data_IF_485864700283
#
_entry.id   IF_485864700283
#
_cell.length_a   1.000
_cell.length_b   1.000
_cell.length_c   1.000
_cell.angle_alpha   90.00
_cell.angle_beta   90.00
_cell.angle_gamma   90.00
#
_symmetry.space_group_name_H-M   'P 1'
#
loop_
_entity.id
_entity.type
_entity.pdbx_description
1 polymer ?
#
# COMPACT_ATOMS: atom_id res chain seq x y z
N UNK A 1 14.89 9.77 -36.11
CA UNK A 1 16.52 9.16 -34.91
C UNK A 1 14.98 9.78 -33.70
N UNK A 2 15.22 8.09 -32.75
CA UNK A 2 14.82 8.60 -31.41
C UNK A 2 14.99 8.73 -30.59
N UNK A 3 14.33 9.58 -29.94
CA UNK A 3 14.64 9.84 -28.11
C UNK A 3 14.31 8.88 -27.57
N UNK A 4 15.62 8.78 -26.55
CA UNK A 4 15.81 7.86 -25.74
C UNK A 4 14.42 7.34 -25.23
N UNK A 5 13.85 8.03 -24.60
CA UNK A 5 12.21 7.86 -23.66
C UNK A 5 11.43 7.14 -24.87
N UNK A 6 11.36 7.55 -26.41
CA UNK A 6 10.29 6.60 -27.08
C UNK A 6 10.81 5.79 -27.64
N UNK A 7 12.15 5.43 -27.14
CA UNK A 7 12.78 4.12 -27.36
C UNK A 7 12.62 3.29 -25.99
N UNK A 8 12.53 3.71 -24.95
CA UNK A 8 12.49 2.59 -23.84
C UNK A 8 10.92 2.41 -23.64
N UNK A 9 10.02 3.47 -23.97
CA UNK A 9 8.34 2.76 -24.19
C UNK A 9 8.11 1.50 -25.38
N UNK A 10 8.94 1.77 -26.27
CA UNK A 10 8.72 1.05 -27.10
C UNK A 10 9.60 -0.70 -27.03
N UNK A 11 10.58 -0.16 -26.12
CA UNK A 11 11.28 -1.26 -25.60
C UNK A 11 10.27 -2.39 -24.65
N UNK A 12 9.81 -1.21 -23.45
CA UNK A 12 8.78 -1.69 -22.53
C UNK A 12 7.45 -2.65 -23.00
N UNK A 13 6.89 -1.82 -23.98
CA UNK A 13 5.36 -2.55 -25.18
C UNK A 13 6.07 -3.88 -25.39
N UNK A 14 7.81 -3.82 -26.05
CA UNK A 14 7.71 -5.33 -26.70
C UNK A 14 8.23 -6.09 -25.62
N UNK A 15 8.52 -5.82 -24.47
CA UNK A 15 8.90 -7.08 -22.85
C UNK A 15 7.78 -7.74 -22.97
N UNK A 16 7.76 -8.98 -23.32
CA UNK A 16 6.74 -9.91 -22.50
C UNK A 16 7.16 -10.24 -20.64
N UNK A 17 6.48 -10.02 -19.77
CA UNK A 17 6.27 -10.46 -18.58
C UNK A 17 6.62 -11.98 -18.53
N UNK A 18 7.80 -12.72 -17.85
CA UNK A 18 8.58 -13.82 -17.62
C UNK A 18 7.26 -14.19 -16.84
N UNK A 19 6.65 -13.87 -15.77
CA UNK A 19 5.92 -14.66 -14.47
C UNK A 19 4.59 -14.35 -14.45
N UNK A 20 3.92 -14.30 -15.78
CA UNK A 20 2.50 -14.28 -15.64
C UNK A 20 1.72 -15.49 -15.36
N UNK A 21 0.70 -15.58 -14.89
CA UNK A 21 0.14 -16.58 -14.45
C UNK A 21 -1.03 -17.12 -16.03
N UNK A 22 -0.92 -18.13 -16.56
CA UNK A 22 -1.65 -18.38 -17.76
C UNK A 22 -2.40 -19.63 -17.29
N UNK A 23 -2.33 -19.94 -16.32
CA UNK A 23 -3.18 -21.33 -15.72
C UNK A 23 -3.22 -22.99 -16.16
N UNK A 24 -1.75 -23.05 -16.51
CA UNK A 24 -1.28 -23.79 -17.11
C UNK A 24 -0.75 -24.85 -15.82
N UNK A 25 -0.43 -24.07 -14.75
CA UNK A 25 -0.20 -24.45 -13.69
C UNK A 25 -1.09 -24.39 -12.34
N UNK A 26 -0.73 -25.35 -11.31
CA UNK A 26 -1.62 -24.88 -10.03
C UNK A 26 -1.42 -23.66 -9.37
N UNK A 27 -2.26 -22.80 -9.22
CA UNK A 27 -2.07 -21.31 -8.45
C UNK A 27 -1.36 -21.20 -7.22
N UNK A 28 -1.14 -22.12 -6.23
CA UNK A 28 -0.29 -22.11 -5.60
C UNK A 28 1.06 -22.18 -5.84
N UNK A 29 1.44 -23.20 -6.80
CA UNK A 29 2.80 -22.95 -7.13
C UNK A 29 3.45 -21.67 -8.13
N UNK A 30 2.66 -20.91 -8.71
CA UNK A 30 2.78 -20.58 -9.37
C UNK A 30 2.67 -18.53 -8.35
N UNK A 31 2.18 -18.74 -7.37
CA UNK A 31 1.76 -17.70 -6.10
C UNK A 31 3.44 -17.71 -5.55
N UNK A 32 3.64 -18.79 -5.41
CA UNK A 32 5.00 -18.92 -4.40
C UNK A 32 5.92 -18.91 -5.10
N UNK A 33 6.25 -19.03 -6.69
CA UNK A 33 7.90 -18.40 -7.46
C UNK A 33 7.26 -17.23 -7.50
N UNK A 34 6.28 -16.53 -8.02
CA UNK A 34 6.04 -15.30 -8.10
C UNK A 34 6.42 -14.48 -7.02
N UNK A 35 5.99 -14.76 -5.71
CA UNK A 35 6.35 -14.29 -4.83
C UNK A 35 7.63 -14.10 -3.99
N UNK A 36 8.67 -15.04 -4.73
CA UNK A 36 10.04 -15.15 -4.40
C UNK A 36 10.64 -14.37 -5.57
N UNK A 37 10.14 -14.52 -6.96
CA UNK A 37 10.49 -13.19 -7.92
C UNK A 37 10.56 -11.97 -7.30
N UNK A 38 8.99 -11.83 -6.70
CA UNK A 38 8.77 -10.02 -6.24
C UNK A 38 9.76 -9.87 -4.97
N UNK A 39 10.27 -10.45 -4.17
CA UNK A 39 10.91 -10.73 -2.78
C UNK A 39 12.47 -10.29 -3.34
N UNK A 40 12.98 -10.66 -4.36
CA UNK A 40 14.03 -10.68 -4.76
C UNK A 40 14.44 -9.46 -5.41
N UNK A 41 13.42 -8.61 -6.36
CA UNK A 41 13.02 -7.40 -7.11
C UNK A 41 13.13 -6.28 -6.30
N UNK A 42 12.48 -6.63 -4.66
CA UNK A 42 11.85 -5.63 -3.59
C UNK A 42 13.46 -5.82 -2.67
N UNK A 43 14.63 -6.70 -2.62
CA UNK A 43 15.40 -7.38 -1.68
C UNK A 43 15.12 -7.60 -0.36
N UNK A 44 14.05 -8.54 -0.57
CA UNK A 44 13.09 -9.00 0.96
C UNK A 44 14.07 -9.85 1.16
N UNK A 45 14.02 -10.87 2.39
CA UNK A 45 13.81 -9.60 3.63
C UNK A 45 15.10 -9.21 3.73
N UNK A 46 14.54 -7.97 4.42
CA UNK A 46 15.98 -7.23 5.18
C UNK A 46 16.54 -8.13 6.44
N UNK A 47 17.99 -7.48 7.21
CA UNK A 47 18.55 -8.22 8.21
C UNK A 47 17.80 -7.90 9.34
N UNK A 48 17.14 -8.85 9.54
CA UNK A 48 16.54 -9.36 11.46
C UNK A 48 17.13 -8.03 12.46
N UNK A 49 16.47 -7.74 13.16
CA UNK A 49 16.80 -7.18 14.46
C UNK A 49 16.34 -7.81 15.40
N UNK A 50 17.02 -7.13 16.79
CA UNK A 50 16.18 -7.42 18.14
C UNK A 50 14.98 -6.50 18.28
N UNK A 51 13.79 -6.92 18.77
CA UNK A 51 12.19 -6.47 18.80
C UNK A 51 12.63 -5.67 19.82
N UNK A 52 13.09 -4.29 19.51
CA UNK A 52 13.45 -2.90 20.51
C UNK A 52 11.93 -2.16 19.99
N UNK A 53 11.19 -1.66 20.75
CA UNK A 53 9.82 -0.97 20.25
C UNK A 53 9.30 -0.21 21.93
N UNK A 54 9.03 0.91 21.93
CA UNK A 54 8.20 1.83 22.70
C UNK A 54 7.30 2.50 22.50
N UNK A 55 6.40 3.03 23.59
CA UNK A 55 5.38 3.65 23.66
C UNK A 55 5.63 4.89 23.69
N UNK A 56 5.47 5.98 22.53
CA UNK A 56 5.60 7.67 23.19
C UNK A 56 4.52 8.13 23.70
N UNK A 57 3.23 7.77 23.62
CA UNK A 57 2.17 8.94 24.85
C UNK A 57 1.33 7.24 24.27
N UNK A 58 -0.02 7.39 24.88
CA UNK A 58 -1.49 7.14 25.12
C UNK A 58 -2.11 7.74 25.87
N UNK A 59 -3.38 7.93 25.34
CA UNK A 59 -4.14 8.93 24.97
C UNK A 59 -5.71 8.37 25.46
N UNK A 60 -6.59 8.45 26.12
CA UNK A 60 -7.70 8.56 26.21
C UNK A 60 -8.80 9.34 25.38
N UNK A 61 -9.14 9.78 23.92
CA UNK A 61 -9.90 10.54 23.12
C UNK A 61 -11.48 10.37 23.59
N UNK A 62 -12.25 9.66 24.64
CA UNK A 62 -13.50 9.25 25.00
C UNK A 62 -13.95 8.50 24.05
N UNK A 63 -14.67 8.41 22.74
CA UNK A 63 -14.74 6.93 21.53
C UNK A 63 -13.53 6.00 21.32
N UNK A 64 -12.21 6.56 21.22
CA UNK A 64 -11.31 5.68 21.38
C UNK A 64 -10.01 6.49 22.03
N UNK A 65 -9.14 5.05 22.07
CA UNK A 65 -7.87 5.37 22.83
C UNK A 65 -7.01 5.27 21.01
N UNK A 66 -5.76 6.24 21.75
CA UNK A 66 -4.91 6.37 20.95
C UNK A 66 -3.34 6.06 21.43
N UNK A 67 -2.29 5.33 21.04
CA UNK A 67 -1.32 5.22 21.33
C UNK A 67 -0.34 5.43 20.13
N UNK A 68 0.68 6.24 20.24
CA UNK A 68 1.54 6.72 19.28
C UNK A 68 2.78 5.91 20.18
N UNK A 69 3.36 5.30 19.15
CA UNK A 69 4.66 4.41 19.17
C UNK A 69 5.52 4.08 18.24
N UNK A 70 6.73 3.92 18.34
CA UNK A 70 8.14 3.62 17.27
C UNK A 70 8.25 2.26 17.73
N UNK A 71 8.68 1.30 16.61
CA UNK A 71 9.66 0.34 16.61
C UNK A 71 10.64 0.08 15.81
N UNK A 72 11.83 -0.65 16.15
CA UNK A 72 12.86 -1.15 15.38
C UNK A 72 12.50 -1.83 14.01
N UNK A 73 12.55 -1.63 12.79
CA UNK A 73 12.34 -2.26 11.60
C UNK A 73 13.62 -2.97 11.08
N UNK A 74 14.87 -2.49 11.26
CA UNK A 74 15.86 -2.66 11.03
C UNK A 74 16.84 -2.18 12.29
N UNK A 75 18.17 -2.49 12.06
CA UNK A 75 19.09 -2.16 13.40
C UNK A 75 19.48 -0.50 12.97
N UNK A 76 18.98 0.25 14.42
CA UNK A 76 19.57 1.66 14.37
C UNK A 76 17.87 2.29 13.32
N UNK A 77 17.22 1.48 12.95
CA UNK A 77 15.84 2.13 12.09
C UNK A 77 14.41 2.03 13.04
N UNK A 78 14.39 3.25 13.59
CA UNK A 78 12.93 3.14 14.16
C UNK A 78 11.83 3.59 12.87
N UNK A 79 10.59 3.28 13.09
CA UNK A 79 9.24 3.41 12.44
C UNK A 79 8.13 4.15 13.33
N UNK A 80 7.82 4.91 13.26
CA UNK A 80 6.91 5.47 14.08
C UNK A 80 5.21 5.34 13.63
N UNK A 81 4.65 4.98 14.57
CA UNK A 81 3.29 4.51 14.37
C UNK A 81 2.26 5.32 15.32
N UNK A 82 1.02 5.29 14.85
CA UNK A 82 -0.14 5.77 15.76
C UNK A 82 -1.25 4.48 15.75
N UNK A 83 -1.40 4.28 17.04
CA UNK A 83 -2.51 2.89 16.82
C UNK A 83 -3.84 3.31 17.67
N UNK A 84 -4.91 3.67 16.59
CA UNK A 84 -6.35 4.19 16.98
C UNK A 84 -7.20 2.86 17.62
N UNK A 85 -7.64 2.85 18.33
CA UNK A 85 -8.51 1.48 19.39
C UNK A 85 -9.60 2.18 19.58
N UNK A 86 -10.68 1.88 19.28
CA UNK A 86 -12.16 2.15 19.71
C UNK A 86 -12.22 1.30 20.88
N UNK A 87 -13.27 2.11 21.67
CA UNK A 87 -13.20 1.38 23.00
C UNK A 87 -14.32 -0.05 22.89
N UNK A 88 -14.08 -0.53 23.47
CA UNK A 88 -15.01 -2.02 24.03
C UNK A 88 -14.14 -3.57 23.17
N UNK A 89 -14.92 -4.37 22.60
CA UNK A 89 -14.55 -5.86 22.21
C UNK A 89 -13.27 -5.15 20.76
N UNK A 90 -12.25 -5.85 20.83
CA UNK A 90 -11.31 -5.98 19.70
C UNK A 90 -11.80 -5.46 18.35
N UNK A 91 -11.62 -5.07 17.67
CA UNK A 91 -11.95 -4.61 15.90
C UNK A 91 -10.73 -4.93 14.97
N UNK A 92 -11.33 -5.83 14.01
CA UNK A 92 -10.50 -5.86 12.98
C UNK A 92 -9.42 -4.51 12.53
N UNK A 93 -8.11 -4.78 12.18
CA UNK A 93 -6.98 -3.72 11.75
C UNK A 93 -7.27 -3.09 10.47
N UNK A 94 -7.05 -2.05 10.50
CA UNK A 94 -6.94 -1.28 9.01
C UNK A 94 -5.72 -0.73 8.86
N UNK A 95 -4.79 -0.96 7.78
CA UNK A 95 -3.59 -0.57 8.19
C UNK A 95 -3.72 0.80 7.18
N UNK A 96 -3.49 2.24 7.83
CA UNK A 96 -3.76 3.29 6.67
C UNK A 96 -2.42 3.90 6.42
N UNK A 97 -1.82 4.03 5.30
CA UNK A 97 -0.82 3.94 4.72
C UNK A 97 -1.22 5.77 3.86
N UNK A 98 -0.83 6.53 4.48
CA UNK A 98 -0.59 8.12 3.44
C UNK A 98 0.41 7.86 2.60
N UNK A 99 -0.33 8.85 1.46
CA UNK A 99 0.32 9.17 -0.52
C UNK A 99 1.77 10.02 0.30
N UNK A 100 1.95 10.70 -1.01
CA UNK A 100 3.27 11.64 -1.12
C UNK A 100 2.49 12.92 -0.45
N UNK A 101 2.24 13.33 0.95
CA UNK A 101 2.10 14.54 1.79
C UNK A 101 3.35 14.24 3.07
N UNK A 102 2.41 15.52 3.80
CA UNK A 102 3.47 15.93 4.78
C UNK A 102 3.77 14.82 6.07
N UNK A 103 2.60 14.03 6.03
CA UNK A 103 3.05 12.71 7.25
C UNK A 103 2.05 11.96 7.32
N UNK A 104 2.23 11.13 7.93
CA UNK A 104 0.92 10.07 8.87
C UNK A 104 0.01 10.69 9.48
N UNK A 105 0.48 11.96 10.67
CA UNK A 105 -0.72 12.87 10.86
C UNK A 105 -2.07 13.07 10.51
N UNK A 106 -1.84 13.27 8.84
CA UNK A 106 -2.89 13.79 8.19
C UNK A 106 -4.02 12.41 8.15
N UNK A 107 -3.77 11.33 8.58
CA UNK A 107 -4.59 9.83 8.65
C UNK A 107 -5.75 10.06 10.14
N UNK A 108 -4.94 10.90 11.19
CA UNK A 108 -6.00 11.49 12.26
C UNK A 108 -6.93 12.59 12.25
N UNK A 109 -6.67 12.97 10.89
CA UNK A 109 -7.46 14.31 10.34
C UNK A 109 -6.48 15.41 11.49
N UNK A 110 -5.35 15.77 11.37
CA UNK A 110 -4.60 16.94 12.25
C UNK A 110 -4.03 17.48 10.92
N UNK A 111 -3.93 18.96 11.14
CA UNK A 111 -3.42 19.50 10.14
C UNK A 111 -2.05 20.15 11.20
N UNK A 112 -0.55 20.11 10.26
CA UNK A 112 0.89 20.23 10.87
C UNK A 112 0.90 21.28 9.87
N UNK A 113 0.99 21.42 8.86
CA UNK A 113 1.63 22.16 7.93
C UNK A 113 0.47 22.73 6.47
N UNK A 114 0.74 23.62 6.02
CA UNK A 114 -0.03 24.42 5.10
C UNK A 114 -0.48 23.47 3.90
N UNK A 115 -1.82 23.14 3.66
CA UNK A 115 -2.09 22.35 2.89
C UNK A 115 -2.93 21.24 3.18
N UNK A 116 -2.16 20.76 4.61
CA UNK A 116 -2.78 19.33 5.44
C UNK A 116 -4.64 19.76 5.25
N UNK A 117 -5.14 20.45 5.73
CA UNK A 117 -6.39 21.10 5.70
C UNK A 117 -7.80 20.24 4.54
N UNK A 118 -6.53 20.55 3.23
CA UNK A 118 -7.52 20.46 1.72
C UNK A 118 -6.97 18.86 1.48
N UNK A 119 -6.27 18.70 2.41
CA UNK A 119 -5.79 16.87 2.09
C UNK A 119 -6.83 15.97 2.87
N UNK A 120 -7.31 16.48 4.02
CA UNK A 120 -8.20 15.92 4.89
C UNK A 120 -9.85 15.98 4.48
N UNK A 121 -10.00 17.40 3.53
CA UNK A 121 -11.27 17.67 3.24
C UNK A 121 -11.38 16.66 1.80
N UNK A 122 -10.31 16.20 1.69
CA UNK A 122 -10.16 15.01 0.32
C UNK A 122 -10.21 13.73 0.88
N UNK A 123 -10.92 13.46 1.87
CA UNK A 123 -10.40 11.73 2.14
C UNK A 123 -9.31 11.31 2.81
N UNK A 124 -8.30 12.02 2.90
CA UNK A 124 -7.11 11.68 3.77
C UNK A 124 -7.13 11.27 4.77
N UNK A 125 -7.88 11.41 5.73
CA UNK A 125 -7.94 11.02 7.08
C UNK A 125 -8.42 9.18 7.24
N UNK A 126 -7.72 8.82 6.73
CA UNK A 126 -7.69 7.27 6.42
C UNK A 126 -8.39 6.69 8.05
N UNK A 127 -7.99 6.72 8.83
CA UNK A 127 -7.36 6.10 10.02
C UNK A 127 -9.03 6.58 11.19
N UNK A 128 -9.31 8.23 10.52
CA UNK A 128 -10.95 8.48 11.41
C UNK A 128 -11.73 7.47 10.43
N UNK A 129 -11.71 7.49 9.16
CA UNK A 129 -12.67 6.82 8.52
C UNK A 129 -12.78 5.26 8.54
N UNK A 130 -11.70 4.77 9.18
CA UNK A 130 -11.24 3.40 9.14
C UNK A 130 -11.88 2.68 10.73
N UNK A 131 -12.18 4.17 11.83
CA UNK A 131 -12.98 3.99 12.99
C UNK A 131 -14.35 4.13 12.52
N UNK A 132 -14.83 4.85 11.94
CA UNK A 132 -16.18 4.95 11.31
C UNK A 132 -16.60 3.67 10.82
N UNK A 133 -15.78 2.97 9.72
CA UNK A 133 -16.32 1.84 8.66
C UNK A 133 -15.92 0.47 10.17
N UNK A 134 -15.87 0.75 11.58
CA UNK A 134 -15.92 -0.34 12.75
C UNK A 134 -14.26 -0.88 12.95
N UNK A 135 -12.85 -0.66 12.53
CA UNK A 135 -11.91 -0.82 12.32
C UNK A 135 -11.30 -0.16 13.56
N UNK A 136 -10.14 -1.04 14.50
CA UNK A 136 -9.12 -0.01 15.04
C UNK A 136 -8.29 0.63 13.73
N UNK A 137 -7.34 1.37 13.84
CA UNK A 137 -6.42 1.78 12.84
C UNK A 137 -5.15 2.04 13.17
N UNK A 138 -4.36 1.52 12.58
CA UNK A 138 -2.48 1.60 12.15
C UNK A 138 -2.31 2.19 11.70
N UNK A 139 -1.49 3.32 11.94
CA UNK A 139 -0.82 4.37 11.00
C UNK A 139 0.49 4.22 11.36
N UNK A 140 1.32 4.24 9.87
CA UNK A 140 2.64 3.86 9.79
C UNK A 140 2.97 4.82 8.95
N UNK A 141 4.58 5.68 9.56
CA UNK A 141 4.94 6.80 8.80
C UNK A 141 6.22 6.15 7.93
N UNK A 142 5.82 6.64 6.34
CA UNK A 142 6.70 5.53 5.56
C UNK A 142 8.01 6.15 5.32
N UNK A 143 8.93 5.55 5.10
CA UNK A 143 10.38 6.21 4.99
C UNK A 143 10.01 7.62 3.82
N UNK A 144 11.11 8.62 4.11
CA UNK A 144 11.32 9.40 3.48
C UNK A 144 10.03 10.50 2.84
N UNK A 145 9.20 10.57 4.23
CA UNK A 145 7.86 11.35 4.67
C UNK A 145 7.63 11.47 5.88
N UNK A 146 7.25 12.61 6.01
CA UNK A 146 6.96 12.89 7.63
C UNK A 146 7.87 13.52 8.46
N UNK A 147 7.57 12.76 10.06
CA UNK A 147 8.85 12.46 10.58
C UNK A 147 10.24 11.80 10.21
N UNK A 148 10.03 10.59 9.51
CA UNK A 148 11.01 10.10 8.67
C UNK A 148 11.74 10.53 7.61
N UNK A 149 11.27 11.51 7.05
CA UNK A 149 11.95 11.86 5.99
C UNK A 149 11.33 13.87 5.37
N UNK A 150 11.06 14.67 6.35
CA UNK A 150 10.25 16.32 5.34
C UNK A 150 11.25 16.87 5.23
N UNK A 151 11.00 17.64 4.51
CA UNK A 151 11.81 19.35 4.57
C UNK A 151 11.28 19.91 5.72
N UNK A 152 11.43 21.44 5.80
CA UNK A 152 10.82 22.34 7.23
C UNK A 152 9.54 22.41 6.68
N UNK A 153 9.01 22.38 5.44
CA UNK A 153 7.66 22.78 5.21
C UNK A 153 6.82 21.76 4.78
N UNK A 154 7.41 20.19 5.34
CA UNK A 154 6.18 19.37 5.43
C UNK A 154 6.82 18.27 4.37
N UNK A 155 7.49 19.01 3.29
CA UNK A 155 7.40 18.47 1.90
C UNK A 155 8.19 16.93 1.83
N UNK A 156 7.46 15.88 1.60
CA UNK A 156 8.39 14.38 1.05
C UNK A 156 9.97 14.48 0.95
N UNK A 157 11.31 14.20 1.30
CA UNK A 157 12.31 13.86 0.77
C UNK A 157 12.00 13.17 -0.49
N UNK A 158 11.62 12.03 -0.32
CA UNK A 158 11.66 11.22 -1.80
C UNK A 158 11.05 11.97 -2.94
N UNK A 159 9.94 12.63 -3.10
CA UNK A 159 9.67 13.79 -3.95
C UNK A 159 10.39 14.50 -4.44
N UNK A 160 10.53 15.67 -3.25
CA UNK A 160 11.51 16.83 -3.82
C UNK A 160 12.98 16.10 -3.77
N UNK A 161 13.67 15.62 -3.21
CA UNK A 161 15.31 15.17 -2.98
C UNK A 161 15.64 13.94 -3.48
N UNK A 162 14.45 13.44 -4.17
CA UNK A 162 14.89 11.63 -4.68
C UNK A 162 15.52 11.07 -3.50
N UNK A 163 15.29 11.20 -2.23
CA UNK A 163 16.11 10.64 -1.42
C UNK A 163 15.81 9.04 -1.23
N UNK A 164 14.77 8.65 -1.77
CA UNK A 164 15.33 7.33 -1.95
C UNK A 164 16.25 6.62 -3.01
N UNK A 165 16.64 7.26 -4.49
CA UNK A 165 17.48 7.22 -5.17
C UNK A 165 19.25 6.29 -4.26
N UNK A 166 19.89 6.49 -3.53
CA UNK A 166 20.96 6.34 -2.71
C UNK A 166 20.70 4.75 -2.50
N UNK A 167 19.65 4.30 -2.13
CA UNK A 167 19.37 2.86 -1.95
C UNK A 167 19.00 1.98 -3.07
N UNK A 168 19.50 2.33 -3.74
CA UNK A 168 19.05 1.72 -5.21
C UNK A 168 20.73 1.28 -5.23
N UNK A 169 21.67 2.24 -5.02
CA UNK A 169 23.15 1.59 -5.06
C UNK A 169 23.51 0.36 -4.28
N UNK A 170 22.86 -0.10 -2.90
CA UNK A 170 22.99 -1.28 -2.10
C UNK A 170 21.91 -2.27 -2.47
N UNK A 171 21.09 -1.83 -4.05
CA UNK A 171 20.32 -2.86 -4.37
C UNK A 171 19.13 -3.08 -3.94
N UNK A 172 18.59 -1.74 -3.02
CA UNK A 172 17.51 -1.62 -2.20
C UNK A 172 16.09 -0.43 -2.88
N UNK A 173 15.02 -0.65 -2.45
CA UNK A 173 14.13 -0.03 -3.43
C UNK A 173 13.05 0.49 -2.38
N UNK A 174 12.75 1.77 -2.35
CA UNK A 174 11.72 2.47 -1.26
C UNK A 174 10.64 1.57 -1.28
N UNK A 175 10.40 1.14 -2.29
CA UNK A 175 8.89 0.32 -2.01
C UNK A 175 9.23 -0.86 -0.69
N UNK A 176 10.14 -1.65 -1.87
CA UNK A 176 10.59 -3.10 -0.37
C UNK A 176 11.26 -2.57 0.79
N UNK A 177 11.64 -0.92 0.96
CA UNK A 177 11.76 -0.81 2.43
C UNK A 177 10.52 -0.45 3.58
N UNK A 178 9.86 0.27 2.74
CA UNK A 178 8.21 0.23 3.32
C UNK A 178 7.29 -0.67 3.48
N UNK A 179 7.55 -1.54 2.38
CA UNK A 179 6.67 -3.00 2.36
C UNK A 179 7.35 -4.61 3.99
N UNK A 180 8.94 -4.04 3.76
CA UNK A 180 9.62 -4.32 4.70
C UNK A 180 8.60 -3.68 6.89
N UNK A 181 8.90 -2.36 6.28
CA UNK A 181 8.21 -1.97 7.49
C UNK A 181 6.58 -1.97 8.20
N UNK A 182 6.07 -2.13 7.05
CA UNK A 182 4.76 -2.82 6.81
C UNK A 182 4.34 -4.18 7.76
N UNK A 183 5.38 -5.16 6.93
CA UNK A 183 4.97 -6.36 7.95
C UNK A 183 5.78 -6.33 9.21
N UNK A 184 6.95 -5.68 9.51
CA UNK A 184 6.98 -5.21 11.07
C UNK A 184 6.45 -4.93 11.65
N UNK A 185 5.42 -3.94 11.52
CA UNK A 185 4.23 -3.04 12.14
C UNK A 185 3.26 -4.07 12.53
N UNK A 186 2.97 -5.42 11.21
CA UNK A 186 1.88 -6.72 11.68
C UNK A 186 2.78 -6.99 12.70
N UNK A 187 3.79 -7.88 12.55
CA UNK A 187 4.09 -8.67 13.81
C UNK A 187 4.15 -8.03 15.36
N UNK A 188 4.60 -6.56 15.25
CA UNK A 188 4.52 -6.01 16.39
C UNK A 188 3.31 -5.61 16.96
N UNK A 189 1.82 -5.21 16.09
CA UNK A 189 1.14 -5.31 16.69
C UNK A 189 0.24 -6.72 17.19
N UNK A 190 1.09 -7.54 16.27
CA UNK A 190 0.16 -8.68 16.52
C UNK A 190 0.56 -9.37 17.73
N UNK A 191 2.03 -9.31 18.38
CA UNK A 191 2.50 -9.55 19.34
C UNK A 191 1.87 -9.03 20.59
N UNK A 192 2.35 -7.47 20.47
CA UNK A 192 1.92 -6.92 21.89
C UNK A 192 0.85 -6.31 21.81
N UNK A 193 -0.09 -5.67 21.12
CA UNK A 193 -1.41 -5.30 21.01
C UNK A 193 -2.50 -6.37 20.64
N UNK A 194 -2.46 -7.72 20.30
CA UNK A 194 -3.49 -8.67 20.57
C UNK A 194 -4.61 -8.76 21.32
N UNK A 195 -4.35 -8.51 22.52
CA UNK A 195 -5.83 -8.30 23.22
C UNK A 195 -6.60 -7.36 23.20
N UNK A 196 -5.93 -6.34 22.50
CA UNK A 196 -6.70 -5.06 21.36
C UNK A 196 -7.27 -4.90 21.00
N UNK A 197 -6.85 -5.44 19.38
CA UNK A 197 -6.97 -5.45 18.29
C UNK A 197 -6.54 -6.89 17.23
N UNK A 198 -7.60 -7.10 16.57
CA UNK A 198 -8.08 -8.47 15.94
C UNK A 198 -7.12 -8.59 14.92
N UNK A 199 -6.35 -8.58 14.45
CA UNK A 199 -4.90 -9.17 13.76
C UNK A 199 -5.31 -10.34 13.03
N UNK A 200 -6.59 -10.99 12.90
CA UNK A 200 -6.63 -12.09 11.80
C UNK A 200 -7.20 -11.65 10.73
N UNK A 201 -8.17 -10.55 11.04
CA UNK A 201 -8.71 -9.66 9.81
C UNK A 201 -7.99 -8.32 9.26
N UNK A 202 -6.90 -8.44 8.96
CA UNK A 202 -6.11 -7.20 8.42
C UNK A 202 -6.72 -6.46 7.02
N UNK A 203 -6.98 -5.44 6.79
CA UNK A 203 -7.41 -4.49 5.90
C UNK A 203 -6.07 -3.90 5.86
N UNK A 204 -5.51 -3.84 4.52
CA UNK A 204 -4.58 -2.66 4.49
C UNK A 204 -5.10 -1.33 3.53
N UNK A 205 -5.08 -0.13 3.32
CA UNK A 205 -5.13 0.77 2.30
C UNK A 205 -4.35 1.93 2.38
N UNK A 206 -4.60 2.62 1.09
CA UNK A 206 -3.82 3.80 0.99
C UNK A 206 -3.87 4.65 0.11
N UNK A 207 -3.51 5.59 -0.15
CA UNK A 207 -3.87 6.70 -1.70
C UNK A 207 -2.79 6.85 -2.54
N UNK A 208 -2.60 6.57 -3.71
CA UNK A 208 -0.53 7.02 -4.66
C UNK A 208 0.11 6.52 -4.00
N UNK A 209 1.51 7.14 -3.28
CA UNK A 209 2.36 7.04 -2.85
C UNK A 209 2.11 5.39 -1.67
N UNK A 210 1.21 5.94 -1.00
CA UNK A 210 0.42 4.78 0.34
C UNK A 210 -0.07 3.66 -0.59
N UNK A 211 -0.88 4.05 -1.55
CA UNK A 211 -1.46 2.36 -2.38
C UNK A 211 -0.61 1.81 -3.52
N UNK A 212 0.64 2.11 -3.38
CA UNK A 212 1.61 1.82 -4.04
C UNK A 212 2.03 0.85 -2.99
N UNK A 213 2.41 0.80 -1.70
CA UNK A 213 2.96 0.16 -0.54
C UNK A 213 1.70 -1.00 -0.12
N UNK A 214 0.49 0.01 -0.46
CA UNK A 214 -0.45 -0.71 0.37
C UNK A 214 -0.44 -2.28 -0.71
N UNK A 215 -0.63 -2.15 -2.19
CA UNK A 215 -0.44 -3.05 -3.06
C UNK A 215 1.06 -3.95 -3.27
N UNK A 216 1.98 -3.87 -2.60
CA UNK A 216 2.88 -4.81 -2.92
C UNK A 216 2.98 -5.17 -1.68
N UNK A 217 2.83 -5.01 -0.68
CA UNK A 217 2.65 -5.47 0.60
C UNK A 217 1.88 -6.61 1.05
N UNK A 218 0.66 -5.98 0.26
CA UNK A 218 -0.72 -7.38 0.26
C UNK A 218 -0.01 -8.48 -1.19
N UNK A 219 0.81 -7.96 -1.71
CA UNK A 219 1.21 -9.15 -2.77
C UNK A 219 2.50 -10.12 -1.91
N UNK A 220 3.31 -9.03 -0.59
CA UNK A 220 3.98 -9.81 -0.13
C UNK A 220 3.68 -11.07 1.51
N UNK A 221 2.69 -10.01 1.78
CA UNK A 221 2.04 -10.55 2.92
C UNK A 221 0.59 -11.09 3.31
N UNK A 222 0.18 -12.27 3.57
CA UNK A 222 -0.99 -13.32 3.32
C UNK A 222 -1.74 -12.17 4.81
N UNK A 223 -1.05 -12.51 5.88
CA UNK A 223 -2.17 -11.72 6.74
C UNK A 223 -2.91 -10.34 6.32
N UNK A 224 -2.54 -9.82 5.33
CA UNK A 224 -3.32 -8.70 5.29
C UNK A 224 -4.63 -9.69 4.16
N UNK A 225 -5.57 -9.39 4.46
CA UNK A 225 -7.19 -10.58 4.35
C UNK A 225 -7.51 -9.22 2.86
N UNK A 226 -7.61 -7.71 3.12
CA UNK A 226 -8.26 -7.44 2.35
C UNK A 226 -7.34 -6.06 1.66
N UNK A 227 -6.78 -5.90 0.43
CA UNK A 227 -6.44 -5.45 -0.13
C UNK A 227 -6.61 -3.82 -0.75
N UNK A 228 -7.00 -2.43 -0.19
CA UNK A 228 -7.58 -1.72 -1.02
C UNK A 228 -6.63 -0.37 -1.42
N UNK A 229 -5.65 -0.46 -2.34
CA UNK A 229 -4.67 0.30 -2.81
C UNK A 229 -5.25 1.52 -3.96
N UNK A 230 -5.40 2.91 -3.44
CA UNK A 230 -6.67 3.82 -4.14
C UNK A 230 -4.82 4.70 -5.14
N UNK A 231 -5.12 4.76 -6.29
CA UNK A 231 -4.43 5.71 -7.14
C UNK A 231 -2.86 5.35 -7.19
N UNK A 232 -3.15 3.83 -7.76
CA UNK A 232 -1.65 3.03 -7.59
C UNK A 232 -1.48 1.98 -8.49
N UNK A 233 -2.38 1.50 -8.93
CA UNK A 233 -2.39 0.10 -9.61
C UNK A 233 -2.91 0.67 -10.92
N UNK A 234 -2.20 0.02 -12.09
CA UNK A 234 -2.10 0.63 -13.72
C UNK A 234 -1.14 -0.15 -14.13
N UNK A 235 -1.31 -0.51 -15.06
CA UNK A 235 0.03 -1.00 -16.44
C UNK A 235 1.23 -0.27 -15.97
N UNK A 236 2.08 -0.75 -16.38
CA UNK A 236 3.66 0.22 -15.84
C UNK A 236 3.65 0.65 -17.70
N UNK A 237 3.52 -0.03 -17.96
CA UNK A 237 3.31 1.08 -19.48
C UNK A 237 2.23 1.70 -20.10
N UNK A 238 1.19 2.16 -19.23
CA UNK A 238 0.22 3.17 -19.07
C UNK A 238 0.62 4.42 -18.19
N UNK A 239 1.76 3.78 -17.07
CA UNK A 239 1.13 5.12 -16.04
C UNK A 239 3.02 5.02 -15.56
N UNK A 240 3.85 4.49 -15.19
CA UNK A 240 5.41 4.74 -14.52
C UNK A 240 6.26 4.84 -15.62
N UNK A 241 5.92 4.29 -16.96
CA UNK A 241 6.91 4.03 -18.24
C UNK A 241 6.59 5.79 -19.12
N UNK A 242 5.34 6.29 -19.27
CA UNK A 242 5.17 7.06 -19.77
C UNK A 242 5.35 8.14 -19.33
N UNK A 243 5.05 8.59 -17.71
CA UNK A 243 4.77 10.17 -17.10
C UNK A 243 6.07 9.70 -16.10
N UNK A 244 6.00 11.35 -15.37
CA UNK A 244 6.87 11.40 -14.24
C UNK A 244 6.47 10.56 -13.41
N UNK A 245 7.01 9.95 -12.18
CA UNK A 245 6.88 9.84 -10.94
C UNK A 245 8.13 9.78 -10.20
N UNK A 246 7.57 10.05 -9.01
CA UNK A 246 8.40 9.84 -7.60
C UNK A 246 9.86 8.98 -8.29
N UNK A 247 10.83 8.41 -7.58
CA UNK A 247 11.82 7.67 -7.76
C UNK A 247 11.67 6.50 -6.94
N UNK A 248 10.50 6.39 -5.74
CA UNK A 248 9.87 5.41 -4.61
C UNK A 248 8.58 4.79 -5.61
N UNK A 249 8.55 4.57 -6.84
CA UNK A 249 7.55 4.25 -7.54
C UNK A 249 8.52 2.62 -8.45
N UNK A 250 10.18 2.95 -8.59
CA UNK A 250 10.59 2.42 -9.34
C UNK A 250 11.31 1.28 -8.64
N UNK A 251 10.57 -0.25 -9.37
CA UNK A 251 11.81 -1.52 -8.65
C UNK A 251 12.68 -1.79 -9.87
N UNK A 252 14.18 -1.82 -10.12
CA UNK A 252 14.75 -2.42 -11.27
C UNK A 252 13.95 -3.48 -11.72
N UNK A 253 13.88 -3.70 -13.08
CA UNK A 253 13.74 -4.97 -13.60
C UNK A 253 12.36 -5.49 -13.44
N UNK A 254 11.46 -5.08 -12.92
CA UNK A 254 9.80 -5.60 -12.33
C UNK A 254 9.75 -5.95 -13.81
N UNK A 255 9.60 -4.95 -14.72
CA UNK A 255 8.73 -5.37 -15.65
C UNK A 255 9.27 -6.41 -16.68
N UNK A 256 10.57 -6.51 -17.18
CA UNK A 256 10.56 -8.36 -16.97
C UNK A 256 10.02 -9.16 -16.66
N UNK A 257 9.60 -9.30 -15.60
CA UNK A 257 8.96 -10.12 -14.92
C UNK A 257 7.00 -9.91 -14.89
N UNK A 258 6.91 -8.66 -14.38
CA UNK A 258 5.62 -8.74 -13.92
C UNK A 258 4.75 -7.79 -14.60
N UNK A 259 3.60 -7.64 -15.07
CA UNK A 259 3.05 -5.96 -15.34
C UNK A 259 2.01 -6.12 -13.95
N UNK A 260 1.48 -5.11 -13.22
CA UNK A 260 0.67 -3.92 -12.18
C UNK A 260 0.26 -5.43 -12.09
N UNK A 261 -0.81 -5.72 -13.40
CA UNK A 261 -2.15 -6.60 -13.37
C UNK A 261 -1.70 -8.46 -13.01
N UNK A 262 -0.32 -8.31 -13.62
CA UNK A 262 0.23 -10.03 -13.01
C UNK A 262 0.73 -10.07 -11.17
N UNK A 263 1.12 -8.58 -10.57
CA UNK A 263 1.19 -8.85 -9.43
C UNK A 263 -0.66 -8.68 -8.66
N UNK A 264 -1.23 -7.99 -9.32
CA UNK A 264 -2.41 -8.14 -8.31
C UNK A 264 -3.39 -9.89 -8.27
N UNK A 265 -2.87 -10.81 -9.45
CA UNK A 265 -2.94 -12.32 -9.22
C UNK A 265 -2.52 -12.73 -8.08
N UNK A 266 -1.26 -12.11 -7.37
CA UNK A 266 -1.04 -12.83 -6.31
C UNK A 266 -2.30 -13.00 -4.71
N UNK A 267 -3.00 -11.90 -4.92
CA UNK A 267 -3.89 -11.61 -3.85
C UNK A 267 -5.28 -12.51 -4.39
N UNK A 268 -5.47 -13.66 -5.26
CA UNK A 268 -6.43 -14.16 -5.90
C UNK A 268 -6.99 -15.12 -5.09
N UNK A 269 -6.42 -15.50 -4.21
CA UNK A 269 -7.25 -16.55 -2.36
C UNK A 269 -7.59 -15.16 -1.10
N UNK A 270 -7.29 -13.78 -1.49
CA UNK A 270 -7.84 -12.95 -0.47
C UNK A 270 -9.44 -11.93 -1.27
N UNK A 271 -8.85 -10.94 -1.28
CA UNK A 271 -9.63 -9.76 -1.69
C UNK A 271 -8.86 -8.59 -1.91
N UNK A 272 -9.60 -7.97 -3.45
CA UNK A 272 -8.44 -6.56 -3.59
C UNK A 272 -9.56 -5.71 -3.66
N UNK A 273 -9.55 -4.55 -3.41
CA UNK A 273 -10.38 -3.66 -4.04
C UNK A 273 -9.43 -2.45 -4.21
N UNK A 274 -9.24 -2.14 -5.69
CA UNK A 274 -8.49 -1.29 -6.04
C UNK A 274 -9.89 -0.07 -6.35
N UNK A 275 -9.01 1.23 -6.00
CA UNK A 275 -9.52 2.36 -6.31
C UNK A 275 -8.99 3.08 -7.13
N UNK A 276 -9.76 3.99 -8.33
CA UNK A 276 -9.25 5.07 -9.07
C UNK A 276 -10.23 6.08 -9.27
N UNK A 277 -9.30 7.21 -9.61
CA UNK A 277 -10.39 8.01 -10.38
C UNK A 277 -10.68 8.08 -11.75
N UNK A 278 -11.47 8.54 -12.38
CA UNK A 278 -11.82 7.92 -13.96
C UNK A 278 -11.05 9.63 -14.77
N UNK A 279 -10.82 10.23 -14.29
CA UNK A 279 -10.05 11.72 -14.22
C UNK A 279 -8.47 11.78 -13.83
N UNK A 280 -7.92 10.59 -13.28
CA UNK A 280 -6.67 10.70 -12.90
C UNK A 280 -5.38 10.41 -14.08
N UNK A 281 -4.59 11.44 -13.65
CA UNK A 281 -3.74 11.88 -14.64
C UNK A 281 -2.38 10.67 -14.43
N UNK A 282 -2.06 10.70 -13.36
CA UNK A 282 -0.89 9.67 -12.84
C UNK A 282 -1.45 8.17 -13.28
N UNK A 283 -2.42 7.66 -13.35
CA UNK A 283 -2.71 6.64 -13.30
C UNK A 283 -4.19 6.28 -14.30
N UNK A 284 -3.66 6.28 -15.47
CA UNK A 284 -5.47 6.17 -16.18
C UNK A 284 -5.99 5.63 -16.25
N UNK A 285 -7.21 5.36 -16.47
CA UNK A 285 -8.35 4.38 -16.18
C UNK A 285 -8.28 3.47 -17.36
N UNK A 286 -7.71 3.38 -18.19
CA UNK A 286 -7.43 2.41 -19.58
C UNK A 286 -6.58 1.61 -18.89
N UNK A 287 -5.38 1.72 -18.41
CA UNK A 287 -4.15 1.06 -17.67
C UNK A 287 -4.78 0.60 -16.11
N UNK A 288 -5.46 1.40 -15.73
CA UNK A 288 -6.25 0.55 -14.70
C UNK A 288 -6.83 -0.51 -14.65
N UNK A 289 -8.33 -0.65 -16.19
CA UNK A 289 -8.56 -1.51 -16.48
C UNK A 289 -7.83 -2.52 -17.38
N UNK A 290 -6.72 -2.58 -17.47
CA UNK A 290 -6.13 -3.43 -17.85
C UNK A 290 -5.48 -4.55 -16.93
N UNK A 291 -5.38 -4.32 -15.70
CA UNK A 291 -4.94 -4.48 -14.81
C UNK A 291 -5.83 -5.06 -13.92
N UNK A 292 -7.23 -4.44 -13.80
CA UNK A 292 -8.22 -5.03 -13.07
C UNK A 292 -8.72 -6.13 -13.67
N UNK A 293 -8.56 -6.50 -15.45
CA UNK A 293 -9.47 -7.47 -16.17
C UNK A 293 -8.68 -8.76 -15.84
N UNK A 294 -7.05 -8.24 -15.73
CA UNK A 294 -5.88 -9.68 -15.43
C UNK A 294 -6.23 -9.92 -14.14
N UNK A 295 -6.43 -9.17 -13.34
CA UNK A 295 -6.95 -10.22 -11.74
C UNK A 295 -7.94 -10.82 -11.42
N UNK A 296 -8.94 -9.91 -11.98
CA UNK A 296 -10.34 -10.65 -12.12
C UNK A 296 -10.31 -12.03 -12.47
N UNK A 297 -10.10 -11.79 -13.77
CA UNK A 297 -9.69 -13.45 -14.46
C UNK A 297 -9.63 -14.26 -13.94
N UNK A 298 -7.78 -14.23 -12.75
CA UNK A 298 -7.84 -14.89 -11.77
C UNK A 298 -8.41 -15.38 -10.94
N UNK A 299 -9.37 -14.54 -10.28
CA UNK A 299 -9.96 -14.45 -9.22
C UNK A 299 -10.81 -15.27 -9.28
N UNK A 300 -11.49 -15.16 -10.90
CA UNK A 300 -13.23 -15.70 -11.15
C UNK A 300 -12.72 -17.44 -11.62
N UNK A 301 -11.25 -17.60 -11.77
CA UNK A 301 -10.78 -19.43 -11.93
C UNK A 301 -10.17 -19.67 -10.59
N UNK A 302 -10.03 -18.99 -9.43
CA UNK A 302 -9.95 -19.62 -8.42
C UNK A 302 -11.63 -19.26 -7.16
N UNK A 303 -12.42 -19.21 -8.25
CA UNK A 303 -13.98 -19.02 -7.20
C UNK A 303 -14.05 -18.00 -6.67
N UNK A 304 -13.11 -16.71 -6.81
CA UNK A 304 -13.62 -15.76 -5.93
C UNK A 304 -13.84 -14.62 -6.36
N UNK A 305 -14.49 -14.24 -7.47
CA UNK A 305 -14.76 -13.26 -8.46
C UNK A 305 -15.24 -11.95 -7.32
N UNK A 306 -16.29 -12.16 -6.63
CA UNK A 306 -16.53 -11.35 -5.97
C UNK A 306 -15.37 -10.50 -5.27
N UNK A 307 -14.62 -10.86 -4.96
CA UNK A 307 -13.49 -10.82 -4.03
C UNK A 307 -12.72 -9.96 -4.60
N UNK A 308 -12.38 -9.54 -6.06
CA UNK A 308 -11.83 -8.46 -6.85
C UNK A 308 -12.72 -7.74 -7.25
N UNK A 309 -12.39 -5.95 -6.94
CA UNK A 309 -13.53 -5.18 -6.95
C UNK A 309 -13.09 -3.88 -7.33
N UNK A 310 -13.43 -3.05 -8.67
CA UNK A 310 -12.74 -2.01 -9.05
C UNK A 310 -13.63 -0.56 -8.43
N UNK A 311 -13.51 0.03 -7.88
CA UNK A 311 -13.69 1.43 -7.57
C UNK A 311 -13.34 2.27 -8.56
N UNK A 312 -14.44 3.11 -9.50
CA UNK A 312 -14.18 4.54 -10.01
C UNK A 312 -15.09 5.32 -8.80
N UNK A 313 -14.41 6.47 -8.82
CA UNK A 313 -14.40 7.15 -8.41
C UNK A 313 -14.33 8.90 -9.41
N UNK A 314 -15.71 9.76 -9.61
CA UNK A 314 -16.03 10.52 -10.60
C UNK A 314 -14.64 11.44 -11.14
N UNK A 315 -13.91 11.69 -10.22
CA UNK A 315 -12.47 12.71 -10.56
C UNK A 315 -11.50 11.74 -10.44
N UNK A 316 -10.03 12.87 -10.15
CA UNK A 316 -8.87 12.60 -10.65
C UNK A 316 -8.03 11.67 -9.30
N UNK A 317 -7.04 12.37 -9.26
CA UNK A 317 -5.86 11.34 -8.51
C UNK A 317 -6.45 11.54 -6.89
N UNK A 318 -7.15 11.07 -6.25
CA UNK A 318 -7.64 11.29 -4.62
C UNK A 318 -8.24 9.77 -4.10
N UNK A 319 -8.71 9.57 -3.02
CA UNK A 319 -9.33 8.70 -2.73
C UNK A 319 -10.99 8.22 -2.75
N UNK A 320 -11.94 7.85 -2.33
CA UNK A 320 -12.88 7.98 -2.40
C UNK A 320 -13.67 7.07 -1.73
N UNK A 321 -13.70 7.71 -0.28
CA UNK A 321 -14.37 6.94 0.87
C UNK A 321 -15.87 6.43 0.58
N UNK A 322 -16.58 7.41 0.32
CA UNK A 322 -18.56 6.76 -0.13
C UNK A 322 -18.48 5.69 -1.26
N UNK A 323 -17.63 5.67 -1.67
CA UNK A 323 -17.47 4.34 -3.13
C UNK A 323 -17.05 3.07 -1.99
N UNK A 324 -15.73 3.49 -1.93
CA UNK A 324 -14.79 2.14 -1.40
C UNK A 324 -15.35 1.62 -0.06
N UNK A 325 -15.44 2.56 0.85
CA UNK A 325 -15.51 1.28 2.58
C UNK A 325 -16.73 0.69 2.71
N UNK A 326 -17.68 0.85 1.18
CA UNK A 326 -19.29 -0.04 1.65
C UNK A 326 -18.32 -1.39 0.70
N UNK A 327 -17.82 -1.85 0.03
CA UNK A 327 -16.68 -2.61 -0.04
C UNK A 327 -15.80 -3.19 0.31
N UNK A 328 -15.22 -2.62 0.76
CA UNK A 328 -13.79 -3.46 1.67
C UNK A 328 -14.53 -3.55 2.68
N UNK A 329 -15.51 -3.47 3.44
CA UNK A 329 -16.31 -3.94 4.74
C UNK A 329 -17.61 -5.17 4.36
N UNK A 330 -17.62 -5.22 3.23
CA UNK A 330 -18.36 -6.25 3.19
C UNK A 330 -17.50 -7.75 2.82
N UNK A 331 -16.40 -7.46 2.26
CA UNK A 331 -14.87 -8.23 2.01
C UNK A 331 -14.56 -8.89 3.24
N UNK A 332 -14.15 -7.63 4.29
CA UNK A 332 -13.93 -8.05 5.72
C UNK A 332 -14.69 -8.25 6.26
N UNK A 333 -15.85 -8.35 6.46
CA UNK A 333 -16.90 -9.19 7.66
C UNK A 333 -17.38 -10.18 7.17
N UNK A 334 -17.85 -10.33 5.40
CA UNK A 334 -18.19 -11.82 5.36
C UNK A 334 -17.10 -12.90 5.53
N UNK A 335 -15.74 -12.66 5.54
CA UNK A 335 -15.13 -13.57 5.89
C UNK A 335 -14.90 -14.10 7.89
N UNK A 336 -16.03 -13.72 8.81
CA UNK A 336 -16.51 -13.97 9.87
C UNK A 336 -17.26 -14.61 10.06
N UNK A 337 -18.12 -14.82 9.42
CA UNK A 337 -19.43 -16.31 8.54
C UNK A 337 -19.11 -17.42 7.72
#
# INVERSE_FOLDING_TARGET
MYQSREYIQKLTARTEPSMRYDGQEAYGDWKLRAREKLSDLLALPFSPCEDAWEILSEKDLGNYGRVDFHFQSEEEYFVPCSLLIPNGAPRPLAICLQGHSTGMHISCGEEKFNGDGDLIRGGRDFAMQALEAGYSALIVEMRYMGSSGSLKDGAPLCARRNAALPALLLGRTAIGERVWDVMRAIDVVSTYFAERVNTENILCMGNSGGGTVTFYASCMDDRIKVAMPSCSVCEFEDSIVPFYHCCCNYVPGIRKYFEMGDLACLMADRALVIVCGIKDPDFPLEGVEKSYRRARAVFERNGRADACILVRGGEGHRFYPEEAWPEAKKLTFLAQT
#
